data_IF_143042127179
#
_entry.id   IF_143042127179
#
_cell.length_a   1.000
_cell.length_b   1.000
_cell.length_c   1.000
_cell.angle_alpha   90.00
_cell.angle_beta   90.00
_cell.angle_gamma   90.00
#
_symmetry.space_group_name_H-M   'P 1'
#
loop_
_entity.id
_entity.type
_entity.pdbx_description
1 polymer ?
#
# COMPACT_ATOMS: atom_id res chain seq x y z
N UNK A 1 -33.41 -17.65 59.67
CA UNK A 1 -33.19 -17.92 58.00
C UNK A 1 -32.65 -16.61 57.59
N UNK A 2 -31.51 -16.25 57.91
CA UNK A 2 -31.16 -15.31 57.34
C UNK A 2 -30.06 -15.24 56.85
N UNK A 3 -30.18 -14.27 55.21
CA UNK A 3 -29.22 -14.03 54.03
C UNK A 3 -30.26 -14.02 52.90
N UNK A 4 -30.12 -13.39 52.24
CA UNK A 4 -28.79 -12.44 51.32
C UNK A 4 -29.36 -11.18 50.56
N UNK A 5 -28.80 -9.78 51.23
CA UNK A 5 -28.83 -9.08 50.39
C UNK A 5 -27.80 -9.12 49.68
N UNK A 6 -28.11 -9.29 48.29
CA UNK A 6 -27.04 -8.90 46.81
C UNK A 6 -27.30 -9.72 45.18
N UNK A 7 -28.75 -8.92 44.97
CA UNK A 7 -28.79 -9.40 43.58
C UNK A 7 -29.89 -8.80 42.82
N UNK A 8 -29.46 -7.37 43.27
CA UNK A 8 -30.43 -6.17 42.19
C UNK A 8 -29.63 -4.91 41.72
N UNK A 9 -28.38 -5.25 40.33
CA UNK A 9 -28.19 -4.48 39.52
C UNK A 9 -27.04 -5.50 38.54
N UNK A 10 -27.22 -4.97 37.36
CA UNK A 10 -26.53 -5.41 35.79
C UNK A 10 -27.40 -6.67 35.51
N UNK A 11 -28.57 -6.41 34.56
CA UNK A 11 -28.51 -7.17 33.20
C UNK A 11 -29.23 -5.52 32.58
N UNK A 12 -29.06 -4.61 31.73
CA UNK A 12 -29.40 -4.20 31.31
C UNK A 12 -29.12 -4.17 29.47
N UNK A 13 -29.63 -4.30 28.40
CA UNK A 13 -29.62 -4.63 27.23
C UNK A 13 -29.30 -6.21 26.50
N UNK A 14 -30.39 -6.19 26.42
CA UNK A 14 -30.45 -7.29 25.58
C UNK A 14 -32.52 -7.42 24.69
N UNK A 15 -31.98 -6.98 23.25
CA UNK A 15 -33.01 -7.25 22.65
C UNK A 15 -34.50 -6.68 22.44
N UNK A 16 -34.23 -5.65 21.57
CA UNK A 16 -35.91 -5.41 21.13
C UNK A 16 -36.25 -5.43 19.41
N UNK A 17 -36.35 -6.84 19.18
CA UNK A 17 -37.02 -7.62 17.80
C UNK A 17 -38.25 -7.00 17.66
N UNK A 18 -38.56 -6.02 16.36
CA UNK A 18 -39.87 -6.52 15.23
C UNK A 18 -41.15 -5.78 15.20
N UNK A 19 -40.70 -4.62 14.42
CA UNK A 19 -42.58 -5.04 13.52
C UNK A 19 -43.83 -4.03 14.29
N UNK A 20 -44.00 -2.64 13.99
CA UNK A 20 -43.76 -1.98 12.66
C UNK A 20 -46.01 -2.03 12.56
N UNK A 21 -46.48 -0.95 12.26
CA UNK A 21 -47.54 -0.48 11.79
C UNK A 21 -48.73 0.39 12.49
N UNK A 22 -49.17 1.20 11.89
CA UNK A 22 -50.44 2.01 11.87
C UNK A 22 -50.83 2.97 13.02
N UNK A 23 -50.53 4.46 13.16
CA UNK A 23 -51.55 4.92 13.21
C UNK A 23 -51.33 6.58 12.62
N UNK A 24 -52.97 6.43 11.95
CA UNK A 24 -52.85 7.80 10.89
C UNK A 24 -53.47 8.59 11.99
N UNK A 25 -53.20 10.16 12.20
CA UNK A 25 -53.59 11.26 12.71
C UNK A 25 -53.74 12.49 12.18
N UNK A 26 -55.38 12.61 11.62
CA UNK A 26 -55.84 14.27 10.95
C UNK A 26 -55.50 14.76 12.55
N UNK A 27 -55.18 16.38 11.56
CA UNK A 27 -54.71 17.36 12.80
C UNK A 27 -55.17 17.41 14.51
N UNK A 28 -54.02 17.53 15.31
CA UNK A 28 -54.06 17.74 16.96
C UNK A 28 -53.16 17.40 17.64
N UNK A 29 -53.01 18.42 18.03
CA UNK A 29 -51.10 17.75 18.20
C UNK A 29 -51.27 16.63 19.66
N UNK A 30 -49.72 16.06 18.93
CA UNK A 30 -48.62 15.21 20.09
C UNK A 30 -47.43 15.53 19.62
N UNK A 31 -46.78 15.69 20.73
CA UNK A 31 -45.27 15.98 21.03
C UNK A 31 -44.24 15.65 20.10
N UNK A 32 -43.73 16.92 19.51
CA UNK A 32 -42.18 16.40 18.43
C UNK A 32 -41.44 16.36 19.60
N UNK A 33 -41.08 15.51 20.54
CA UNK A 33 -39.77 14.71 20.83
C UNK A 33 -38.85 15.03 19.66
N UNK A 34 -38.32 15.90 19.54
CA UNK A 34 -36.65 16.03 18.52
C UNK A 34 -35.65 15.17 19.40
N UNK A 35 -35.72 14.07 19.41
CA UNK A 35 -34.45 13.14 19.31
C UNK A 35 -34.29 12.67 18.41
N UNK A 36 -33.88 13.50 17.10
CA UNK A 36 -32.69 13.17 16.72
C UNK A 36 -31.65 14.70 16.95
N UNK A 37 -30.28 13.96 17.58
CA UNK A 37 -29.16 14.70 17.34
C UNK A 37 -29.07 14.36 15.90
N UNK A 38 -29.28 14.61 14.56
CA UNK A 38 -28.30 14.76 13.66
C UNK A 38 -27.29 15.35 14.41
N UNK A 39 -26.11 14.51 14.80
CA UNK A 39 -24.64 14.82 14.46
C UNK A 39 -24.80 14.13 13.20
N UNK A 40 -24.72 15.13 12.34
CA UNK A 40 -23.57 15.25 11.41
C UNK A 40 -22.75 14.99 11.60
N UNK A 41 -21.83 13.69 12.06
CA UNK A 41 -20.76 13.31 11.73
C UNK A 41 -20.31 13.09 10.42
N UNK A 42 -20.10 14.20 9.99
CA UNK A 42 -18.91 14.59 9.25
C UNK A 42 -17.37 13.64 9.31
N UNK A 43 -17.47 12.62 8.80
CA UNK A 43 -15.92 11.84 8.78
C UNK A 43 -15.14 13.31 8.28
N UNK A 44 -14.45 13.52 9.34
CA UNK A 44 -13.16 14.46 8.83
C UNK A 44 -12.57 13.10 7.90
N UNK A 45 -12.41 13.63 6.16
CA UNK A 45 -11.83 13.05 5.65
C UNK A 45 -10.43 13.38 5.62
N UNK A 46 -9.97 12.60 6.52
CA UNK A 46 -8.36 12.64 7.37
C UNK A 46 -7.61 12.44 6.06
N UNK A 47 -7.54 13.31 4.72
CA UNK A 47 -6.39 13.30 4.10
C UNK A 47 -5.16 12.67 4.35
N UNK A 48 -4.90 10.84 4.10
CA UNK A 48 -4.05 10.48 4.94
C UNK A 48 -2.72 10.87 4.08
N UNK A 49 -1.54 11.16 4.76
CA UNK A 49 -0.08 11.85 3.47
C UNK A 49 -0.33 10.60 2.55
N UNK A 50 0.00 11.10 1.18
CA UNK A 50 0.37 10.23 -0.18
C UNK A 50 1.64 9.80 0.09
N UNK A 51 2.58 8.58 -0.05
CA UNK A 51 3.77 8.04 -0.29
C UNK A 51 4.36 8.54 -1.56
N UNK A 52 5.47 8.55 -2.04
CA UNK A 52 6.26 8.85 -3.13
C UNK A 52 7.16 7.78 -3.68
N UNK A 53 7.19 6.39 -3.85
CA UNK A 53 7.79 5.26 -4.03
C UNK A 53 9.26 6.12 -5.34
N UNK A 54 9.80 5.68 -4.91
CA UNK A 54 11.34 5.28 -5.98
C UNK A 54 11.99 4.55 -6.35
N UNK A 55 12.48 5.15 -7.44
CA UNK A 55 13.67 3.64 -7.95
C UNK A 55 15.10 4.75 -8.10
N UNK A 56 16.02 4.04 -7.73
CA UNK A 56 17.34 4.41 -8.26
C UNK A 56 18.00 3.31 -8.76
N UNK A 57 18.87 3.31 -10.04
CA UNK A 57 19.47 1.90 -10.17
C UNK A 57 20.80 2.35 -10.60
N UNK A 58 21.82 1.45 -10.34
CA UNK A 58 23.39 1.73 -10.80
C UNK A 58 23.91 0.21 -11.14
N UNK A 59 24.33 0.35 -12.58
CA UNK A 59 24.56 -0.98 -13.22
C UNK A 59 26.14 -0.83 -13.49
N UNK A 60 26.59 -2.17 -12.71
CA UNK A 60 28.20 -2.25 -12.84
C UNK A 60 28.31 -3.68 -14.14
N UNK A 61 28.95 -3.28 -14.79
CA UNK A 61 29.60 -3.86 -16.49
C UNK A 61 30.32 -4.86 -16.08
N UNK A 62 30.94 -6.10 -16.58
CA UNK A 62 31.38 -6.85 -16.32
C UNK A 62 33.06 -6.80 -16.44
N UNK A 63 33.84 -6.66 -15.58
CA UNK A 63 35.26 -6.78 -16.12
C UNK A 63 36.02 -7.08 -16.75
N UNK A 64 35.53 -8.20 -17.55
CA UNK A 64 36.07 -8.65 -18.42
C UNK A 64 34.47 -9.26 -19.48
N UNK A 65 35.08 -9.94 -20.63
CA UNK A 65 34.16 -10.06 -22.11
C UNK A 65 33.86 -11.60 -21.41
N UNK A 66 32.27 -11.90 -21.98
CA UNK A 66 31.68 -12.86 -20.90
C UNK A 66 31.37 -12.97 -19.43
N UNK A 67 31.65 -12.09 -18.75
CA UNK A 67 30.99 -11.98 -17.15
C UNK A 67 29.43 -11.30 -17.11
N UNK A 68 29.32 -11.51 -16.13
CA UNK A 68 27.71 -11.19 -15.59
C UNK A 68 27.83 -9.42 -15.34
N UNK A 69 26.76 -9.14 -15.88
CA UNK A 69 26.39 -7.73 -15.65
C UNK A 69 25.67 -7.44 -13.98
N UNK A 70 25.92 -6.58 -13.05
CA UNK A 70 25.23 -6.49 -11.81
C UNK A 70 24.20 -5.36 -11.80
N UNK A 71 22.86 -5.30 -11.38
CA UNK A 71 22.09 -4.40 -11.10
C UNK A 71 22.05 -4.18 -9.16
N UNK A 72 22.50 -2.54 -9.15
CA UNK A 72 22.08 -2.46 -7.74
C UNK A 72 21.11 -1.83 -7.55
N UNK A 73 19.97 -2.01 -6.72
CA UNK A 73 18.97 -0.77 -7.34
C UNK A 73 18.31 -0.90 -5.77
N UNK A 74 18.06 0.38 -5.44
CA UNK A 74 17.33 1.20 -4.45
C UNK A 74 15.90 1.54 -4.41
N UNK A 75 15.14 1.66 -3.98
CA UNK A 75 13.47 1.32 -3.64
C UNK A 75 13.67 2.26 -2.49
N UNK A 76 12.85 3.58 -2.48
CA UNK A 76 12.58 4.16 -0.99
C UNK A 76 11.38 4.96 -1.19
N UNK A 77 10.88 5.45 -0.04
CA UNK A 77 9.55 6.56 0.08
C UNK A 77 10.18 7.64 0.43
N UNK A 78 10.33 8.87 -0.65
CA UNK A 78 10.13 10.03 -0.52
C UNK A 78 9.10 10.79 0.00
N UNK A 79 8.16 10.04 0.42
CA UNK A 79 6.71 10.78 0.37
C UNK A 79 6.27 11.03 1.91
N UNK A 80 5.08 11.79 2.54
CA UNK A 80 5.09 11.88 3.25
C UNK A 80 4.32 10.94 3.91
N UNK A 81 3.58 9.91 3.02
CA UNK A 81 2.65 8.74 3.59
C UNK A 81 3.45 7.95 3.81
N UNK A 82 2.80 6.84 4.36
CA UNK A 82 3.77 5.18 4.34
C UNK A 82 2.88 4.42 3.50
N UNK A 83 3.47 3.15 3.21
CA UNK A 83 3.38 2.25 2.88
C UNK A 83 3.12 0.83 3.92
N UNK A 84 2.37 0.27 3.87
CA UNK A 84 2.12 -0.64 5.05
C UNK A 84 1.51 -2.16 4.73
N UNK A 85 1.64 -2.93 5.24
CA UNK A 85 1.79 -4.77 4.62
C UNK A 85 0.25 -5.04 4.00
N UNK A 86 -0.57 -3.98 4.40
CA UNK A 86 -2.02 -4.51 3.53
C UNK A 86 -2.44 -3.42 2.31
N UNK A 87 -0.95 -2.77 2.02
CA UNK A 87 -0.64 -1.75 0.59
C UNK A 87 0.79 -2.33 0.06
N UNK A 88 0.59 -3.55 -0.19
CA UNK A 88 1.98 -3.83 -1.30
C UNK A 88 1.93 -3.22 -2.52
N UNK A 89 3.24 -3.09 -2.59
CA UNK A 89 3.37 -3.01 -4.66
C UNK A 89 4.85 -4.18 -5.09
N UNK A 90 4.23 -4.24 -6.44
CA UNK A 90 5.55 -5.03 -7.08
C UNK A 90 6.75 -4.09 -7.40
N UNK A 91 8.00 -4.47 -7.51
CA UNK A 91 9.09 -4.30 -8.36
C UNK A 91 9.49 -5.51 -9.18
N UNK A 92 10.11 -4.93 -10.21
CA UNK A 92 10.66 -5.37 -10.97
C UNK A 92 11.98 -4.88 -12.00
N UNK A 93 13.02 -6.34 -12.72
CA UNK A 93 14.32 -5.35 -13.37
C UNK A 93 14.00 -6.38 -14.78
N UNK A 94 14.15 -5.31 -15.80
CA UNK A 94 13.74 -5.92 -17.10
C UNK A 94 15.33 -5.85 -17.50
N UNK A 95 15.89 -6.45 -18.19
CA UNK A 95 17.02 -6.52 -19.46
C UNK A 95 16.41 -6.54 -20.90
N UNK A 96 16.82 -4.92 -21.99
CA UNK A 96 15.63 -4.48 -22.52
C UNK A 96 15.12 -4.71 -21.95
N UNK A 97 13.75 -5.76 -23.10
CA UNK A 97 12.14 -5.70 -22.72
C UNK A 97 11.83 -6.88 -21.99
N UNK A 98 12.81 -7.76 -21.54
CA UNK A 98 12.61 -9.18 -21.19
C UNK A 98 12.80 -9.04 -19.32
N UNK A 99 11.20 -9.22 -18.77
CA UNK A 99 11.35 -9.03 -17.10
C UNK A 99 12.63 -10.63 -16.58
N UNK A 100 13.51 -10.07 -16.22
CA UNK A 100 14.55 -11.10 -15.83
C UNK A 100 14.24 -11.55 -14.33
N UNK A 101 13.48 -10.46 -13.31
CA UNK A 101 13.38 -10.36 -12.07
C UNK A 101 11.84 -9.67 -11.72
N UNK A 102 11.65 -10.24 -10.71
CA UNK A 102 10.51 -9.17 -9.76
C UNK A 102 10.30 -9.83 -8.47
N UNK A 103 9.34 -8.90 -7.94
CA UNK A 103 8.92 -9.46 -6.43
C UNK A 103 7.90 -8.56 -6.23
N UNK A 104 6.48 -9.80 -6.01
CA UNK A 104 4.95 -8.83 -5.76
C UNK A 104 4.87 -8.82 -4.59
N UNK A 105 5.63 -8.98 -3.31
CA UNK A 105 5.43 -9.40 -1.64
C UNK A 105 6.60 -8.76 -1.17
N UNK A 106 6.58 -6.65 -1.68
CA UNK A 106 7.13 -6.24 -0.72
C UNK A 106 6.47 -6.07 0.59
N UNK A 107 6.60 -7.29 1.53
CA UNK A 107 6.46 -6.81 3.47
C UNK A 107 6.61 -5.86 3.84
N UNK A 108 7.69 -5.01 3.18
CA UNK A 108 8.70 -3.89 3.37
C UNK A 108 7.81 -2.60 3.69
N UNK A 109 7.68 -2.59 5.07
CA UNK A 109 6.72 -1.28 5.61
C UNK A 109 8.09 0.24 5.42
N UNK A 110 7.51 1.18 4.56
CA UNK A 110 8.30 1.98 3.98
C UNK A 110 7.67 3.28 4.82
N UNK A 111 8.29 3.57 5.94
CA UNK A 111 7.67 4.95 6.60
C UNK A 111 8.54 5.96 5.84
N UNK A 112 7.96 6.98 5.90
CA UNK A 112 8.60 8.37 5.06
C UNK A 112 10.26 8.74 5.35
N UNK A 113 10.56 8.21 4.20
CA UNK A 113 12.52 8.57 4.08
C UNK A 113 12.94 6.67 4.23
N UNK A 114 12.14 6.02 4.33
CA UNK A 114 12.47 4.41 4.21
C UNK A 114 13.25 4.17 3.10
N UNK A 115 14.13 3.56 3.26
CA UNK A 115 14.87 2.72 1.37
C UNK A 115 15.29 1.37 1.74
N UNK A 116 15.09 0.34 0.85
CA UNK A 116 15.79 -0.70 0.85
C UNK A 116 16.75 -1.20 -0.48
N UNK A 117 17.73 -1.55 -0.17
CA UNK A 117 18.63 -1.54 -1.48
C UNK A 117 18.65 -3.57 -1.77
N UNK A 118 19.01 -3.64 -3.27
CA UNK A 118 19.13 -4.98 -3.02
C UNK A 118 20.23 -5.14 -4.64
N UNK A 119 21.01 -6.33 -4.70
CA UNK A 119 21.73 -6.21 -5.91
C UNK A 119 21.01 -7.62 -6.37
N UNK A 120 21.18 -7.68 -8.03
CA UNK A 120 21.03 -8.91 -8.77
C UNK A 120 21.54 -8.99 -10.05
N UNK A 121 22.60 -10.35 -9.62
CA UNK A 121 23.74 -10.54 -10.67
C UNK A 121 22.97 -10.91 -12.12
N UNK A 122 23.09 -10.76 -13.37
CA UNK A 122 22.52 -11.17 -14.66
C UNK A 122 23.05 -12.05 -15.26
N UNK A 123 23.27 -13.45 -15.09
CA UNK A 123 24.05 -14.28 -15.84
C UNK A 123 23.70 -14.22 -17.39
N UNK A 124 24.74 -14.14 -18.18
CA UNK A 124 25.23 -13.70 -19.46
C UNK A 124 24.63 -15.37 -20.08
N UNK A 125 25.17 -16.63 -19.28
CA UNK A 125 24.82 -17.61 -19.36
C UNK A 125 23.19 -18.00 -19.86
N UNK A 126 22.38 -17.17 -18.84
CA UNK A 126 20.81 -17.50 -18.58
C UNK A 126 20.31 -16.77 -19.84
N UNK A 127 20.66 -15.07 -19.86
CA UNK A 127 20.14 -14.29 -20.82
C UNK A 127 20.97 -14.09 -22.46
N UNK A 128 21.63 -14.65 -22.15
CA UNK A 128 22.22 -14.36 -23.87
C UNK A 128 22.53 -13.25 -24.39
N UNK A 129 22.48 -12.16 -23.48
CA UNK A 129 22.97 -10.94 -23.99
C UNK A 129 24.53 -10.33 -24.87
N UNK A 130 23.78 -9.61 -25.61
CA UNK A 130 25.58 -8.62 -26.11
C UNK A 130 26.40 -7.78 -25.19
N UNK A 131 27.17 -7.53 -26.06
CA UNK A 131 28.26 -6.70 -25.57
C UNK A 131 27.76 -5.15 -24.82
N UNK A 132 26.55 -5.10 -25.07
CA UNK A 132 25.88 -3.93 -24.83
C UNK A 132 24.08 -4.03 -24.61
N UNK A 133 23.57 -3.27 -23.99
CA UNK A 133 22.20 -3.51 -23.52
C UNK A 133 21.45 -2.80 -22.25
N UNK A 134 20.32 -2.55 -22.05
CA UNK A 134 20.08 -2.05 -21.27
C UNK A 134 19.10 -2.67 -19.71
N UNK A 135 19.77 -2.06 -18.84
CA UNK A 135 18.54 -2.24 -17.55
C UNK A 135 17.63 -1.20 -17.38
N UNK A 136 16.30 -1.99 -16.71
CA UNK A 136 15.37 -0.49 -16.60
C UNK A 136 14.97 -1.69 -15.00
N UNK A 137 14.63 -0.91 -13.84
CA UNK A 137 14.28 -1.13 -12.80
C UNK A 137 12.83 -0.59 -12.39
N UNK A 138 11.76 -0.84 -12.46
CA UNK A 138 10.62 -0.53 -11.95
C UNK A 138 10.23 -0.73 -10.31
N UNK A 139 9.43 0.35 -10.18
CA UNK A 139 8.74 -0.27 -8.30
C UNK A 139 7.48 0.47 -8.77
N UNK A 140 6.59 0.11 -8.25
CA UNK A 140 4.81 -0.48 -8.22
C UNK A 140 4.53 -0.35 -9.70
N UNK A 141 5.04 -1.80 -10.75
CA UNK A 141 4.66 -1.99 -11.56
C UNK A 141 3.08 -2.25 -11.88
N UNK A 142 2.47 -2.45 -11.24
CA UNK A 142 0.94 -2.51 -11.83
C UNK A 142 0.36 -1.00 -11.08
N UNK A 143 0.83 -0.29 -10.98
CA UNK A 143 -0.02 1.28 -10.43
C UNK A 143 -0.97 1.11 -9.25
N UNK A 144 -0.53 0.44 -7.98
CA UNK A 144 -1.59 -0.52 -7.10
C UNK A 144 -1.39 1.32 -6.25
N UNK A 145 -0.70 1.30 -5.98
CA UNK A 145 -0.03 2.42 -5.22
C UNK A 145 -0.94 4.01 -5.58
N UNK A 146 -1.51 4.93 -4.78
CA UNK A 146 -1.45 6.27 -5.39
C UNK A 146 -0.33 6.97 -4.88
N UNK A 147 0.54 7.66 -5.33
CA UNK A 147 1.46 8.37 -5.02
C UNK A 147 1.77 9.71 -6.06
N UNK A 148 2.73 10.60 -4.61
CA UNK A 148 2.63 12.17 -5.19
C UNK A 148 3.32 12.46 -6.41
N UNK A 149 4.12 11.36 -6.72
CA UNK A 149 4.78 11.01 -8.60
C UNK A 149 5.03 9.84 -9.20
N UNK A 150 4.38 9.41 -9.68
CA UNK A 150 4.21 8.51 -10.64
C UNK A 150 5.55 8.25 -11.88
N UNK A 151 6.04 9.11 -12.04
CA UNK A 151 7.24 9.42 -13.03
C UNK A 151 8.28 8.92 -12.35
N UNK A 152 8.50 8.99 -11.05
CA UNK A 152 10.22 8.22 -10.29
C UNK A 152 10.11 6.99 -10.16
N UNK A 153 8.69 6.18 -10.26
CA UNK A 153 8.72 4.76 -10.31
C UNK A 153 9.64 4.17 -11.27
N UNK A 154 10.09 5.00 -12.27
CA UNK A 154 10.68 3.79 -13.25
C UNK A 154 12.56 4.52 -13.52
N UNK A 155 13.15 3.79 -13.84
CA UNK A 155 15.07 4.25 -14.53
C UNK A 155 15.34 3.32 -15.26
N UNK A 156 16.21 3.84 -16.18
CA UNK A 156 16.62 3.24 -16.97
C UNK A 156 18.21 3.59 -17.35
N UNK A 157 18.88 2.32 -17.54
CA UNK A 157 20.73 2.59 -17.62
C UNK A 157 21.02 1.58 -18.68
N UNK A 158 21.83 1.92 -19.23
CA UNK A 158 22.96 1.54 -20.26
C UNK A 158 23.86 0.81 -19.80
N UNK A 159 24.34 -0.35 -20.28
CA UNK A 159 25.57 -0.97 -20.27
C UNK A 159 26.17 -1.01 -21.27
N UNK A 160 27.82 -1.07 -21.41
CA UNK A 160 28.65 -1.64 -22.37
C UNK A 160 29.80 -2.50 -21.61
N UNK A 161 30.56 -3.06 -22.34
CA UNK A 161 31.64 -3.56 -22.01
C UNK A 161 32.84 -2.88 -22.76
#
# INVERSE_FOLDING_TARGET
MEKSQKTALTIFILIVVFIVVALKINGGGYFQGKIFNEEDSAEADIDEPLPDLSVTLSVIAPAVVGGDVTADVTVGNNGPGRIRGDRTFKYALYLDETEIFSNSDSYTFLEPGDSFNFQYPISREIYQYGDSGTIRAVVDTEDSISEITEENNSVERGFSL
#
